data_IF_094059954117
#
_entry.id   IF_094059954117
#
_cell.length_a   1.000
_cell.length_b   1.000
_cell.length_c   1.000
_cell.angle_alpha   90.00
_cell.angle_beta   90.00
_cell.angle_gamma   90.00
#
_symmetry.space_group_name_H-M   'P 1'
#
loop_
_entity.id
_entity.type
_entity.pdbx_description
1 polymer ?
#
# COMPACT_ATOMS: atom_id res chain seq x y z
N UNK A 1 -75.27 9.39 -15.37
CA UNK A 1 -73.78 9.71 -15.36
C UNK A 1 -73.48 11.02 -14.35
N UNK A 2 -74.37 12.22 -14.59
CA UNK A 2 -74.01 12.96 -13.58
C UNK A 2 -73.60 12.53 -12.12
N UNK A 3 -74.12 11.82 -11.67
CA UNK A 3 -73.80 11.63 -9.97
C UNK A 3 -72.34 10.46 -10.00
N UNK A 4 -72.25 9.92 -10.85
CA UNK A 4 -70.97 8.95 -10.77
C UNK A 4 -69.49 9.27 -10.83
N UNK A 5 -70.22 10.79 -12.05
CA UNK A 5 -68.47 11.60 -12.13
C UNK A 5 -68.42 12.54 -10.72
N UNK A 6 -69.46 12.98 -10.33
CA UNK A 6 -69.59 13.68 -8.82
C UNK A 6 -68.63 13.05 -7.81
N UNK A 7 -68.88 11.70 -7.55
CA UNK A 7 -68.19 11.18 -6.12
C UNK A 7 -66.88 10.62 -6.85
N UNK A 8 -66.23 10.36 -8.03
CA UNK A 8 -65.17 10.07 -8.16
C UNK A 8 -64.10 11.53 -8.28
N UNK A 9 -64.74 12.67 -8.73
CA UNK A 9 -64.30 13.61 -7.74
C UNK A 9 -64.04 14.27 -6.54
N UNK A 10 -64.93 13.71 -6.10
CA UNK A 10 -64.87 13.98 -4.53
C UNK A 10 -63.78 13.04 -4.08
N UNK A 11 -63.84 12.00 -4.46
CA UNK A 11 -62.64 11.10 -4.06
C UNK A 11 -61.33 10.88 -4.26
N UNK A 12 -61.16 11.89 -5.78
CA UNK A 12 -59.95 12.32 -6.02
C UNK A 12 -59.39 13.84 -5.11
N UNK A 13 -60.40 14.31 -4.75
CA UNK A 13 -60.27 15.93 -3.94
C UNK A 13 -59.82 15.29 -2.22
N UNK A 14 -60.32 14.63 -1.69
CA UNK A 14 -60.56 13.64 -0.91
C UNK A 14 -58.95 13.04 -0.59
N UNK A 15 -58.50 12.44 -1.58
CA UNK A 15 -57.17 12.08 -1.72
C UNK A 15 -55.86 12.98 -1.78
N UNK A 16 -56.64 14.11 -2.69
CA UNK A 16 -55.23 15.14 -2.88
C UNK A 16 -55.43 15.86 -1.19
N UNK A 17 -56.10 15.98 -0.81
CA UNK A 17 -56.32 16.96 0.84
C UNK A 17 -55.76 15.88 1.72
N UNK A 18 -55.58 14.72 1.78
CA UNK A 18 -55.16 13.80 2.71
C UNK A 18 -53.70 13.39 2.27
N UNK A 19 -53.18 13.58 0.90
CA UNK A 19 -52.04 13.49 1.04
C UNK A 19 -51.25 15.04 1.25
N UNK A 20 -51.93 15.98 1.77
CA UNK A 20 -51.22 17.21 2.09
C UNK A 20 -51.23 16.90 3.60
N UNK A 21 -51.68 16.22 4.68
CA UNK A 21 -52.16 16.22 5.83
C UNK A 21 -52.08 15.09 6.66
N UNK A 22 -51.72 13.72 6.24
CA UNK A 22 -51.79 12.44 6.91
C UNK A 22 -50.92 11.22 6.03
N UNK A 23 -50.29 12.04 4.68
CA UNK A 23 -49.33 11.31 4.57
C UNK A 23 -49.77 10.19 3.49
N UNK A 24 -48.41 9.54 2.27
CA UNK A 24 -48.44 9.01 1.40
C UNK A 24 -50.01 7.89 1.38
N UNK A 25 -49.63 7.46 2.36
CA UNK A 25 -50.32 5.46 2.41
C UNK A 25 -51.48 5.90 2.18
N UNK A 26 -52.11 7.12 3.08
CA UNK A 26 -53.46 7.48 3.57
C UNK A 26 -53.87 7.90 2.27
N UNK A 27 -53.36 8.36 1.43
CA UNK A 27 -54.01 9.08 0.09
C UNK A 27 -54.13 7.86 -0.85
N UNK A 28 -53.05 6.99 -0.87
CA UNK A 28 -53.40 5.88 -1.99
C UNK A 28 -54.57 5.05 -1.31
N UNK A 29 -54.53 4.67 -0.17
CA UNK A 29 -55.75 3.85 0.14
C UNK A 29 -57.11 4.30 -0.23
N UNK A 30 -57.26 5.97 0.05
CA UNK A 30 -58.63 6.71 -0.05
C UNK A 30 -58.93 6.91 -1.41
N UNK A 31 -57.42 6.51 -2.84
CA UNK A 31 -57.54 6.73 -4.10
C UNK A 31 -58.02 5.46 -4.21
N UNK A 32 -57.51 4.26 -3.87
CA UNK A 32 -57.98 2.67 -4.38
C UNK A 32 -59.54 2.56 -4.08
N UNK A 33 -59.74 3.10 -2.64
CA UNK A 33 -61.51 2.72 -2.47
C UNK A 33 -62.12 3.65 -3.44
N UNK A 34 -62.15 4.78 -3.87
CA UNK A 34 -62.34 5.57 -4.63
C UNK A 34 -62.77 5.19 -5.83
N UNK A 35 -61.31 4.01 -6.45
CA UNK A 35 -61.42 3.91 -7.51
C UNK A 35 -62.19 2.37 -7.56
N UNK A 36 -62.54 1.46 -6.12
CA UNK A 36 -63.48 0.38 -6.17
C UNK A 36 -64.77 0.65 -6.24
N UNK A 37 -65.27 1.36 -5.26
CA UNK A 37 -66.34 1.96 -5.54
C UNK A 37 -67.16 2.68 -6.89
N UNK A 38 -66.56 3.54 -7.40
CA UNK A 38 -66.38 3.90 -8.81
C UNK A 38 -66.67 2.80 -9.63
N UNK A 39 -65.60 1.79 -9.79
CA UNK A 39 -66.37 0.13 -10.64
C UNK A 39 -67.50 -0.53 -10.79
N UNK A 40 -68.10 -0.46 -9.15
CA UNK A 40 -68.81 -0.88 -8.81
C UNK A 40 -70.10 -0.40 -9.30
N UNK A 41 -69.61 1.05 -9.07
CA UNK A 41 -71.22 2.23 -9.84
C UNK A 41 -71.20 2.00 -10.89
N UNK A 42 -70.44 1.97 -12.07
CA UNK A 42 -70.10 2.11 -13.33
C UNK A 42 -70.79 0.60 -13.67
N UNK A 43 -70.34 -0.74 -13.24
CA UNK A 43 -70.72 -2.10 -13.63
C UNK A 43 -72.13 -1.71 -13.16
N UNK A 44 -72.51 -1.30 -12.33
CA UNK A 44 -74.34 -1.34 -12.42
C UNK A 44 -75.00 -0.53 -13.22
N UNK A 45 -74.23 0.31 -14.38
CA UNK A 45 -74.75 1.04 -15.51
C UNK A 45 -74.49 0.68 -16.82
N UNK A 46 -73.20 0.28 -16.72
CA UNK A 46 -72.61 -0.43 -18.04
C UNK A 46 -72.01 -1.75 -17.79
N UNK A 47 -72.77 -3.07 -17.89
CA UNK A 47 -72.34 -4.37 -17.59
C UNK A 47 -71.61 -5.25 -17.95
N UNK A 48 -71.40 -4.43 -19.61
CA UNK A 48 -70.01 -4.87 -20.74
C UNK A 48 -68.77 -4.34 -19.86
N UNK A 49 -68.88 -3.34 -19.27
CA UNK A 49 -66.98 -3.23 -18.81
C UNK A 49 -66.82 -4.32 -17.61
N UNK A 50 -67.78 -5.33 -17.03
CA UNK A 50 -66.58 -6.28 -16.06
C UNK A 50 -65.77 -6.79 -16.05
N UNK A 51 -65.24 -7.23 -17.54
CA UNK A 51 -64.04 -7.75 -17.77
C UNK A 51 -62.68 -6.64 -17.37
N UNK A 52 -63.23 -5.10 -17.62
CA UNK A 52 -62.12 -4.43 -17.53
C UNK A 52 -62.11 -3.96 -15.84
N UNK A 53 -63.19 -4.09 -15.31
CA UNK A 53 -63.25 -3.28 -13.85
C UNK A 53 -62.45 -4.67 -12.92
N UNK A 54 -62.88 -5.82 -13.23
CA UNK A 54 -61.81 -6.95 -12.29
C UNK A 54 -60.34 -7.18 -12.74
N UNK A 55 -59.91 -5.99 -13.15
CA UNK A 55 -58.29 -5.33 -13.36
C UNK A 55 -58.35 -4.70 -12.13
N UNK A 56 -59.39 -3.63 -12.03
CA UNK A 56 -58.89 -3.09 -10.62
C UNK A 56 -58.85 -3.32 -9.33
N UNK A 57 -59.06 -3.96 -8.67
CA UNK A 57 -58.68 -4.99 -7.79
C UNK A 57 -56.96 -5.37 -7.63
N UNK A 58 -56.60 -6.00 -8.75
CA UNK A 58 -54.86 -6.15 -8.29
C UNK A 58 -54.62 -4.77 -8.67
N UNK A 59 -54.89 -3.90 -9.49
CA UNK A 59 -54.34 -2.91 -9.68
C UNK A 59 -53.89 -1.75 -8.63
N UNK A 60 -54.80 -1.66 -7.66
CA UNK A 60 -55.62 -1.16 -6.69
C UNK A 60 -53.98 -1.55 -5.34
N UNK A 61 -54.10 -2.93 -5.71
CA UNK A 61 -53.15 -3.88 -4.58
C UNK A 61 -51.72 -3.60 -5.00
N UNK A 62 -51.31 -3.75 -6.51
CA UNK A 62 -50.16 -3.19 -7.19
C UNK A 62 -49.49 -1.70 -7.01
N UNK A 63 -50.36 -1.12 -6.64
CA UNK A 63 -50.35 0.46 -6.19
C UNK A 63 -50.13 0.37 -4.80
N UNK A 64 -50.98 -0.11 -3.88
CA UNK A 64 -50.73 -0.02 -2.44
C UNK A 64 -49.61 -0.65 -2.00
N UNK A 65 -49.03 -1.63 -2.92
CA UNK A 65 -48.18 -2.95 -2.10
C UNK A 65 -46.61 -1.58 -1.67
N UNK A 66 -46.08 -0.80 -2.23
CA UNK A 66 -44.74 -0.41 -1.64
C UNK A 66 -45.34 0.19 -0.43
N UNK A 67 -46.12 1.22 0.15
CA UNK A 67 -46.83 1.20 0.94
C UNK A 67 -47.30 0.76 2.35
N UNK A 68 -47.78 -0.42 2.42
CA UNK A 68 -48.82 -1.47 3.25
C UNK A 68 -47.60 -2.53 3.53
N UNK A 69 -47.58 -2.50 5.19
CA UNK A 69 -47.16 -3.47 5.77
C UNK A 69 -47.73 -4.83 5.43
N UNK A 70 -46.95 -6.24 5.93
CA UNK A 70 -47.09 -7.49 5.07
C UNK A 70 -48.13 -7.98 6.35
N UNK A 71 -48.88 -7.51 7.66
CA UNK A 71 -50.32 -7.62 7.97
C UNK A 71 -50.95 -6.91 7.54
N UNK A 72 -50.98 -5.80 7.38
CA UNK A 72 -52.49 -4.86 6.55
C UNK A 72 -52.95 -5.42 4.82
N UNK A 73 -51.64 -5.95 4.18
CA UNK A 73 -51.74 -6.29 3.11
C UNK A 73 -52.57 -7.53 2.86
N UNK A 74 -52.32 -8.45 3.99
CA UNK A 74 -53.03 -9.78 3.95
C UNK A 74 -54.77 -9.34 4.22
N UNK A 75 -55.34 -7.92 4.87
CA UNK A 75 -56.61 -7.12 4.84
C UNK A 75 -56.89 -7.31 3.84
N UNK A 76 -55.87 -5.94 2.57
CA UNK A 76 -56.03 -5.17 1.12
C UNK A 76 -56.24 -6.62 0.32
N UNK A 77 -55.81 -7.64 0.54
CA UNK A 77 -55.93 -9.05 -0.93
C UNK A 77 -57.24 -9.60 -0.22
N UNK A 78 -57.70 -9.46 1.10
CA UNK A 78 -58.95 -10.08 1.27
C UNK A 78 -60.08 -9.36 0.69
N UNK A 79 -60.21 -7.78 0.70
CA UNK A 79 -61.00 -7.18 0.93
C UNK A 79 -60.87 -7.12 -0.74
N UNK A 80 -59.89 -7.12 -1.66
CA UNK A 80 -59.64 -7.30 -3.03
C UNK A 80 -60.93 -7.95 -3.41
N UNK A 81 -60.55 -9.41 -3.39
CA UNK A 81 -61.08 -10.43 -3.37
C UNK A 81 -62.25 -10.49 -3.25
N UNK A 82 -62.60 -10.05 -2.00
CA UNK A 82 -64.29 -9.91 -1.71
C UNK A 82 -64.59 -8.91 -2.54
N UNK A 83 -64.48 -8.03 -3.02
CA UNK A 83 -65.13 -7.39 -3.95
C UNK A 83 -65.04 -7.43 -5.52
N UNK A 84 -63.84 -8.09 -5.57
CA UNK A 84 -64.09 -9.13 -6.89
C UNK A 84 -65.17 -10.02 -6.81
N UNK A 85 -65.40 -10.74 -5.95
CA UNK A 85 -66.50 -11.71 -5.78
C UNK A 85 -67.85 -11.12 -5.72
N UNK A 86 -68.24 -10.11 -5.14
CA UNK A 86 -69.47 -8.69 -4.84
C UNK A 86 -69.38 -8.14 -6.75
N UNK A 87 -68.82 -7.83 -6.98
CA UNK A 87 -69.18 -8.00 -8.20
C UNK A 87 -69.60 -9.05 -9.34
N UNK A 88 -68.92 -10.11 -9.33
CA UNK A 88 -69.61 -11.62 -9.96
C UNK A 88 -70.76 -11.55 -9.45
N UNK A 89 -71.30 -11.16 -8.20
CA UNK A 89 -72.75 -11.74 -7.57
C UNK A 89 -73.80 -10.66 -8.01
N UNK A 90 -73.03 -9.19 -8.20
CA UNK A 90 -74.04 -8.26 -9.07
C UNK A 90 -74.99 -8.93 -10.11
N UNK A 91 -73.58 -9.38 -10.97
CA UNK A 91 -73.46 -9.50 -12.65
C UNK A 91 -74.45 -10.58 -12.72
N UNK A 92 -74.39 -11.35 -11.53
CA UNK A 92 -75.54 -12.72 -11.68
C UNK A 92 -77.06 -12.94 -11.39
N UNK A 93 -77.04 -11.65 -10.58
CA UNK A 93 -78.59 -11.11 -10.09
C UNK A 93 -79.44 -10.66 -11.42
N UNK A 94 -78.77 -10.59 -12.40
CA UNK A 94 -79.49 -9.82 -13.85
C UNK A 94 -80.34 -8.48 -13.51
N UNK A 95 -80.25 -7.39 -12.82
CA UNK A 95 -81.03 -6.54 -12.61
C UNK A 95 -81.16 -5.47 -14.08
N UNK A 96 -80.69 -5.80 -14.94
CA UNK A 96 -80.45 -4.80 -16.08
C UNK A 96 -80.93 -4.88 -17.91
N UNK A 97 -81.72 -6.30 -17.47
CA UNK A 97 -81.62 -7.11 -19.40
C UNK A 97 -80.77 -6.74 -20.64
N UNK A 98 -79.61 -7.61 -20.48
CA UNK A 98 -78.82 -7.35 -21.01
C UNK A 98 -78.60 -8.48 -22.30
N UNK A 99 -78.53 -8.54 -23.47
CA UNK A 99 -78.15 -9.50 -24.16
C UNK A 99 -77.43 -10.54 -23.21
N UNK A 100 -77.59 -12.17 -22.87
CA UNK A 100 -77.44 -12.93 -21.98
C UNK A 100 -75.67 -13.22 -23.29
N UNK A 101 -74.82 -13.39 -22.51
CA UNK A 101 -73.52 -13.78 -23.30
C UNK A 101 -73.87 -15.66 -23.00
N UNK A 102 -73.17 -15.98 -24.10
CA UNK A 102 -73.48 -17.21 -24.42
C UNK A 102 -73.21 -18.35 -22.86
N UNK A 103 -74.51 -19.40 -22.51
CA UNK A 103 -74.83 -20.08 -21.51
C UNK A 103 -73.11 -20.55 -20.78
N UNK A 104 -72.25 -20.72 -21.53
CA UNK A 104 -70.82 -21.53 -20.91
C UNK A 104 -69.90 -20.08 -20.32
N UNK A 105 -70.32 -18.71 -20.85
CA UNK A 105 -69.28 -17.35 -20.31
C UNK A 105 -70.02 -17.14 -18.85
N UNK A 106 -71.15 -17.29 -18.91
CA UNK A 106 -72.15 -16.60 -17.33
C UNK A 106 -71.52 -18.43 -16.42
N UNK A 107 -71.49 -19.41 -16.66
CA UNK A 107 -70.51 -19.91 -15.55
C UNK A 107 -69.09 -20.01 -15.44
N UNK A 108 -68.33 -20.03 -16.57
CA UNK A 108 -67.06 -20.47 -16.75
C UNK A 108 -66.13 -18.56 -16.45
N UNK A 109 -67.06 -17.69 -16.49
CA UNK A 109 -66.44 -16.25 -16.22
C UNK A 109 -66.16 -16.19 -14.21
N UNK A 110 -67.10 -16.31 -13.81
CA UNK A 110 -67.25 -16.42 -12.47
C UNK A 110 -66.55 -17.96 -11.64
N UNK A 111 -65.90 -18.87 -12.62
CA UNK A 111 -65.43 -19.66 -11.75
C UNK A 111 -64.50 -19.69 -11.72
N UNK A 112 -63.62 -19.17 -12.87
CA UNK A 112 -62.25 -19.05 -13.23
C UNK A 112 -61.55 -17.81 -12.44
N UNK A 113 -62.29 -16.94 -13.26
CA UNK A 113 -61.60 -15.16 -12.30
C UNK A 113 -61.37 -15.13 -10.94
N UNK A 114 -61.86 -15.53 -10.11
CA UNK A 114 -61.30 -14.95 -8.54
C UNK A 114 -60.19 -15.93 -8.49
N UNK A 115 -59.33 -17.56 -9.45
CA UNK A 115 -58.63 -18.02 -8.88
C UNK A 115 -57.77 -16.76 -9.78
N UNK A 116 -57.61 -16.48 -11.00
CA UNK A 116 -57.01 -15.95 -12.12
C UNK A 116 -56.57 -13.82 -10.97
N UNK A 117 -57.51 -13.55 -10.19
CA UNK A 117 -57.07 -12.13 -9.16
C UNK A 117 -56.03 -13.16 -8.14
N UNK A 118 -56.67 -14.36 -7.40
CA UNK A 118 -55.90 -14.57 -5.98
C UNK A 118 -54.51 -14.95 -6.28
N UNK A 119 -54.31 -15.26 -7.88
CA UNK A 119 -53.06 -15.58 -8.37
C UNK A 119 -52.12 -14.50 -8.89
N UNK A 120 -52.91 -13.61 -9.31
CA UNK A 120 -51.84 -12.05 -9.89
C UNK A 120 -51.61 -11.26 -8.68
N UNK A 121 -52.43 -11.17 -7.51
CA UNK A 121 -52.53 -10.37 -6.19
C UNK A 121 -51.03 -11.21 -5.41
N UNK A 122 -51.51 -12.85 -5.46
CA UNK A 122 -50.22 -13.44 -4.74
C UNK A 122 -48.81 -13.24 -5.58
N UNK A 123 -48.45 -13.42 -6.94
CA UNK A 123 -47.16 -12.93 -7.84
C UNK A 123 -46.74 -11.87 -6.93
N UNK A 124 -47.88 -10.66 -7.35
CA UNK A 124 -47.55 -9.13 -7.08
C UNK A 124 -46.54 -8.83 -5.42
N UNK A 125 -47.92 -9.79 -4.20
CA UNK A 125 -47.05 -9.80 -2.93
C UNK A 125 -45.60 -10.52 -3.23
N UNK A 126 -45.42 -11.87 -3.61
CA UNK A 126 -44.05 -12.84 -3.90
C UNK A 126 -43.18 -11.56 -4.42
N UNK A 127 -43.37 -11.01 -5.60
CA UNK A 127 -42.45 -10.16 -6.20
C UNK A 127 -42.24 -8.90 -5.15
N UNK A 128 -42.71 -8.16 -4.82
CA UNK A 128 -42.50 -7.19 -3.29
C UNK A 128 -41.77 -8.05 -2.55
N UNK A 129 -42.10 -8.60 -2.02
CA UNK A 129 -41.28 -9.32 -0.74
C UNK A 129 -39.66 -9.69 -1.14
N UNK A 130 -39.67 -10.45 -2.68
CA UNK A 130 -38.12 -10.93 -2.70
C UNK A 130 -37.38 -8.76 -3.13
N UNK A 131 -38.04 -8.20 -3.63
CA UNK A 131 -37.77 -6.75 -3.92
C UNK A 131 -37.36 -6.30 -2.62
N UNK A 132 -38.10 -6.15 -1.44
CA UNK A 132 -37.98 -5.52 -0.54
C UNK A 132 -36.25 -6.36 0.25
N UNK A 133 -36.60 -7.71 0.11
CA UNK A 133 -35.79 -8.85 0.86
C UNK A 133 -34.34 -8.30 -0.03
N UNK A 134 -34.42 -8.38 -1.12
CA UNK A 134 -33.03 -7.89 -1.74
C UNK A 134 -32.38 -6.10 -1.79
N UNK A 135 -33.08 -5.55 -1.92
CA UNK A 135 -32.63 -4.33 -1.16
C UNK A 135 -31.84 -3.92 -0.04
N UNK A 136 -32.89 -4.96 0.93
CA UNK A 136 -32.08 -4.76 2.52
C UNK A 136 -31.14 -5.34 2.42
N UNK A 137 -30.94 -6.85 1.87
CA UNK A 137 -29.24 -7.46 1.84
C UNK A 137 -28.51 -6.45 1.02
N UNK A 138 -28.96 -6.14 0.20
CA UNK A 138 -27.78 -5.34 -1.14
C UNK A 138 -27.01 -3.95 0.12
N UNK A 139 -28.27 -3.22 0.72
CA UNK A 139 -27.91 -2.64 1.56
C UNK A 139 -26.85 -2.48 2.71
N UNK A 140 -27.42 -3.89 3.32
CA UNK A 140 -26.48 -4.29 3.99
C UNK A 140 -25.26 -4.83 3.82
N UNK A 141 -25.08 -5.61 2.27
CA UNK A 141 -23.36 -5.92 2.01
C UNK A 141 -23.35 -4.25 1.41
N UNK A 142 -23.63 -3.20 1.20
CA UNK A 142 -22.89 -2.00 0.73
C UNK A 142 -22.10 -1.76 1.92
N UNK A 143 -23.04 -1.74 3.21
CA UNK A 143 -22.35 -0.72 4.71
C UNK A 143 -21.12 -1.78 4.90
N UNK A 144 -21.08 -3.41 4.66
CA UNK A 144 -20.08 -4.57 5.53
C UNK A 144 -18.96 -4.01 4.68
N UNK A 145 -19.52 -3.93 2.89
CA UNK A 145 -18.04 -3.86 2.60
C UNK A 145 -17.51 -2.19 2.80
N UNK A 146 -18.38 -0.98 2.96
CA UNK A 146 -17.87 0.11 3.16
C UNK A 146 -16.65 -0.10 4.27
N UNK A 147 -17.35 -0.35 5.78
CA UNK A 147 -16.75 -0.78 6.92
C UNK A 147 -15.22 -1.02 6.51
N UNK A 148 -15.32 -2.62 5.82
CA UNK A 148 -14.48 -2.90 5.56
C UNK A 148 -13.11 -2.21 4.69
N UNK A 149 -13.85 -1.30 3.53
CA UNK A 149 -12.52 -0.54 3.25
C UNK A 149 -12.38 0.44 3.89
N UNK A 150 -12.93 0.82 5.04
CA UNK A 150 -12.68 1.56 5.89
C UNK A 150 -11.17 0.94 6.70
N UNK A 151 -11.91 0.21 7.45
CA UNK A 151 -10.52 -0.88 8.06
C UNK A 151 -9.29 -1.13 7.36
N UNK A 152 -9.36 -1.15 5.72
CA UNK A 152 -8.88 -1.56 5.08
C UNK A 152 -7.54 -0.41 5.06
N UNK A 153 -8.40 0.85 4.60
CA UNK A 153 -7.64 2.05 4.49
C UNK A 153 -6.51 2.24 6.03
N UNK A 154 -7.67 1.88 6.88
CA UNK A 154 -6.76 1.97 7.99
C UNK A 154 -5.48 1.46 8.59
N UNK A 155 -5.82 0.28 8.31
CA UNK A 155 -4.87 -0.69 8.16
C UNK A 155 -3.90 -0.23 7.07
N UNK A 156 -3.67 0.31 6.39
CA UNK A 156 -2.77 0.49 5.31
C UNK A 156 -2.27 1.74 5.10
N UNK A 157 -2.85 2.82 5.94
CA UNK A 157 -2.37 3.77 6.69
C UNK A 157 -1.37 3.79 8.09
N UNK A 158 -1.53 2.86 8.54
CA UNK A 158 -1.08 2.29 9.80
C UNK A 158 0.61 1.91 9.09
N UNK A 159 0.57 1.05 8.40
CA UNK A 159 1.38 -0.13 8.04
C UNK A 159 2.91 0.95 7.29
N UNK A 160 1.78 2.03 5.89
CA UNK A 160 2.72 2.92 5.29
C UNK A 160 3.14 4.23 6.72
N UNK A 161 2.73 4.35 7.64
CA UNK A 161 3.70 4.77 8.78
C UNK A 161 4.44 4.55 9.54
N UNK A 162 4.16 2.98 9.79
CA UNK A 162 5.24 2.10 10.13
C UNK A 162 6.66 2.21 9.19
N UNK A 163 6.23 1.85 7.83
CA UNK A 163 7.19 1.75 6.94
C UNK A 163 7.83 2.73 6.97
N UNK A 164 7.37 3.83 6.67
CA UNK A 164 7.77 5.41 6.52
C UNK A 164 9.18 5.65 7.69
N UNK A 165 8.85 5.44 9.26
CA UNK A 165 9.56 5.19 10.20
C UNK A 165 10.79 4.51 10.33
N UNK A 166 10.84 3.49 9.39
CA UNK A 166 11.30 2.39 9.42
C UNK A 166 12.72 2.22 8.68
N UNK A 167 12.41 3.19 7.47
CA UNK A 167 12.87 4.09 6.18
C UNK A 167 13.48 5.29 6.89
N UNK A 168 13.34 6.14 7.29
CA UNK A 168 13.45 7.09 8.38
C UNK A 168 14.63 6.99 9.41
N UNK A 169 14.89 5.80 10.29
CA UNK A 169 15.38 5.30 10.79
C UNK A 169 16.81 4.52 9.88
N UNK A 170 16.98 3.70 8.97
CA UNK A 170 17.59 3.02 8.34
C UNK A 170 18.41 4.30 7.56
N UNK A 171 18.07 5.12 7.21
CA UNK A 171 18.46 6.29 6.60
C UNK A 171 19.58 7.32 7.46
N UNK A 172 19.06 7.41 9.12
CA UNK A 172 19.67 8.01 9.78
C UNK A 172 21.21 7.40 10.37
N UNK A 173 20.92 6.18 10.77
CA UNK A 173 21.78 4.93 10.57
C UNK A 173 22.70 5.22 9.65
N UNK A 174 22.54 4.85 8.16
CA UNK A 174 23.51 5.22 7.34
C UNK A 174 24.46 6.40 7.27
N UNK A 175 23.54 7.40 7.50
CA UNK A 175 24.34 8.92 7.94
C UNK A 175 25.48 8.93 8.67
N UNK A 176 25.00 8.25 10.04
CA UNK A 176 25.84 8.29 11.10
C UNK A 176 27.04 6.75 10.98
N UNK A 177 26.68 5.87 10.09
CA UNK A 177 27.98 5.04 9.60
C UNK A 177 28.72 5.25 8.81
N UNK A 178 28.22 6.55 7.68
CA UNK A 178 29.29 7.06 6.70
C UNK A 178 30.13 8.13 7.22
N UNK A 179 29.87 8.92 8.33
CA UNK A 179 30.14 9.45 9.53
C UNK A 179 31.48 9.50 10.01
N UNK A 180 31.17 8.11 11.06
CA UNK A 180 32.12 7.27 11.65
C UNK A 180 33.15 6.86 10.47
N UNK A 181 32.38 6.21 9.51
CA UNK A 181 33.81 5.62 8.23
C UNK A 181 34.73 6.41 7.74
N UNK A 182 34.01 7.85 7.62
CA UNK A 182 35.27 9.31 7.42
C UNK A 182 35.71 9.36 8.45
N UNK A 183 35.66 9.87 9.72
CA UNK A 183 36.67 9.86 11.06
C UNK A 183 37.25 9.32 11.11
N UNK A 184 37.53 7.34 10.83
CA UNK A 184 37.96 6.73 10.52
C UNK A 184 39.17 6.09 9.59
N UNK A 185 38.39 7.25 8.29
CA UNK A 185 39.59 7.61 7.10
C UNK A 185 40.69 8.21 7.53
N UNK A 186 39.91 9.44 8.30
CA UNK A 186 41.07 10.73 8.54
C UNK A 186 41.69 10.22 10.05
N UNK A 187 41.64 9.72 10.34
CA UNK A 187 42.47 8.59 11.95
C UNK A 187 43.43 8.05 10.92
N UNK A 188 43.11 6.77 9.93
CA UNK A 188 44.12 6.39 9.41
C UNK A 188 45.38 7.05 8.37
N UNK A 189 44.92 8.16 8.32
CA UNK A 189 45.47 9.17 7.47
C UNK A 189 46.55 9.62 8.04
N UNK A 190 46.42 10.47 9.28
CA UNK A 190 47.23 10.92 10.62
C UNK A 190 48.05 10.02 10.95
N UNK A 191 47.30 8.63 10.99
CA UNK A 191 48.93 7.81 11.56
C UNK A 191 49.19 7.65 10.39
N UNK A 192 49.40 7.23 9.27
CA UNK A 192 49.59 7.07 8.57
C UNK A 192 50.88 8.23 8.18
N UNK A 193 50.59 9.65 8.08
CA UNK A 193 51.49 10.24 8.13
C UNK A 193 52.40 10.40 9.46
N UNK A 194 52.56 9.73 10.63
CA UNK A 194 52.64 9.60 11.38
C UNK A 194 53.78 8.40 11.57
N UNK A 195 53.54 7.63 10.79
CA UNK A 195 54.52 6.11 10.72
C UNK A 195 56.16 6.41 9.76
N UNK A 196 56.23 7.24 9.23
CA UNK A 196 57.41 7.48 8.49
C UNK A 196 57.88 8.57 8.77
N UNK A 197 58.92 8.18 10.06
CA UNK A 197 59.18 9.62 10.38
C UNK A 197 61.32 9.97 10.05
N UNK A 198 61.74 10.35 8.98
CA UNK A 198 62.70 10.57 8.87
C UNK A 198 63.17 12.10 9.55
N UNK A 199 64.30 11.62 10.28
CA UNK A 199 65.05 11.86 11.93
C UNK A 199 66.05 13.01 11.76
N UNK A 200 65.99 14.05 11.63
CA UNK A 200 67.51 14.47 11.20
C UNK A 200 68.19 14.22 13.00
N UNK A 201 69.29 14.00 12.75
CA UNK A 201 69.69 13.55 14.03
C UNK A 201 71.57 14.75 14.24
N UNK A 202 72.22 14.93 12.89
CA UNK A 202 72.87 15.87 13.26
C UNK A 202 72.92 16.98 11.48
N UNK A 203 73.14 17.97 11.31
CA UNK A 203 73.04 18.62 10.51
C UNK A 203 73.37 17.78 9.15
N UNK A 204 74.08 16.91 8.96
CA UNK A 204 73.91 16.38 7.80
C UNK A 204 73.55 14.94 8.14
N UNK A 205 73.14 13.94 8.76
CA UNK A 205 72.59 13.01 8.90
C UNK A 205 71.25 12.96 8.97
N UNK A 206 70.72 12.19 8.19
CA UNK A 206 69.14 11.54 8.48
C UNK A 206 68.87 9.89 8.85
N UNK A 207 68.34 10.02 10.05
CA UNK A 207 67.47 8.39 10.41
C UNK A 207 66.07 8.10 9.36
N UNK A 208 66.54 7.07 9.16
CA UNK A 208 65.38 6.41 8.45
C UNK A 208 64.56 4.99 9.39
N UNK A 209 64.25 5.36 10.66
CA UNK A 209 63.97 4.25 11.17
C UNK A 209 63.04 3.25 10.64
N UNK A 210 63.14 1.52 10.34
CA UNK A 210 62.21 0.83 9.86
C UNK A 210 61.68 -0.16 11.07
N UNK A 211 60.38 -0.28 10.92
CA UNK A 211 59.99 -0.47 12.38
C UNK A 211 58.13 -0.99 11.96
N UNK A 212 58.28 -2.51 12.62
CA UNK A 212 57.27 -3.36 11.81
C UNK A 212 57.34 -3.83 10.64
N UNK A 213 55.55 -4.05 10.44
CA UNK A 213 55.68 -4.98 9.12
C UNK A 213 55.78 -4.09 8.29
N UNK A 214 56.66 -4.46 6.75
CA UNK A 214 57.01 -3.86 5.64
C UNK A 214 56.15 -4.14 4.68
N UNK A 215 55.35 -3.69 4.16
CA UNK A 215 54.73 -3.62 2.31
C UNK A 215 55.52 -3.20 1.34
N UNK A 216 55.71 -3.99 0.41
CA UNK A 216 55.74 -2.76 -0.90
C UNK A 216 55.21 -1.26 -1.34
N UNK A 217 53.79 -1.25 -0.90
CA UNK A 217 53.46 -0.23 -0.84
C UNK A 217 54.35 0.93 0.05
N UNK A 218 54.64 0.45 1.28
CA UNK A 218 54.99 1.57 2.69
C UNK A 218 56.36 1.51 2.42
N UNK A 219 57.02 0.52 1.74
CA UNK A 219 58.48 0.97 1.00
C UNK A 219 58.70 1.87 -0.03
N UNK A 220 58.05 1.83 -1.33
CA UNK A 220 57.71 3.03 -1.59
C UNK A 220 57.49 4.61 -1.23
N UNK A 221 56.26 4.46 -0.26
CA UNK A 221 56.36 5.61 0.10
C UNK A 221 57.22 6.04 1.20
N UNK A 222 58.15 5.07 1.72
CA UNK A 222 59.50 5.78 2.39
C UNK A 222 60.87 5.49 1.02
N UNK A 223 60.66 5.26 -0.01
CA UNK A 223 61.86 5.53 -0.85
C UNK A 223 61.11 7.25 -1.29
N UNK A 224 60.24 7.38 -1.48
CA UNK A 224 59.69 8.83 -2.41
C UNK A 224 60.06 9.90 -1.37
N UNK A 225 59.41 9.38 0.07
CA UNK A 225 59.93 10.69 1.02
C UNK A 225 61.41 10.74 1.69
N UNK A 226 61.93 9.59 1.64
CA UNK A 226 63.19 9.43 1.95
C UNK A 226 63.72 10.52 0.70
N UNK A 227 64.38 10.45 -0.46
CA UNK A 227 64.68 11.26 -1.59
C UNK A 227 64.30 12.83 -1.39
N UNK A 228 62.90 13.03 -1.09
CA UNK A 228 62.10 14.55 -1.07
C UNK A 228 62.83 15.24 0.02
N UNK A 229 62.94 14.74 0.97
CA UNK A 229 63.78 15.01 2.24
C UNK A 229 65.21 15.19 2.71
N UNK A 230 66.40 14.38 1.25
CA UNK A 230 67.71 14.12 1.24
C UNK A 230 67.88 15.77 0.53
N UNK A 231 66.87 15.34 -0.20
CA UNK A 231 67.26 16.65 -1.37
C UNK A 231 66.56 18.28 -0.64
N UNK A 232 65.48 18.33 -0.23
CA UNK A 232 65.28 19.31 0.78
C UNK A 232 65.87 19.99 2.12
N UNK A 233 66.80 18.67 2.81
CA UNK A 233 67.76 19.16 3.77
C UNK A 233 68.97 19.38 3.05
N UNK A 234 69.66 18.55 2.12
CA UNK A 234 71.18 18.42 2.04
C UNK A 234 72.17 17.60 2.75
N UNK A 235 71.36 16.78 3.40
CA UNK A 235 72.06 16.21 3.86
C UNK A 235 72.81 14.83 3.20
N UNK A 236 74.23 14.63 3.91
CA UNK A 236 75.28 14.20 3.11
C UNK A 236 74.85 12.66 3.90
N UNK A 237 74.65 12.15 4.94
CA UNK A 237 74.26 10.39 5.24
C UNK A 237 72.84 10.08 5.58
N UNK A 238 72.68 8.87 5.58
CA UNK A 238 71.31 8.74 5.11
C UNK A 238 71.28 7.27 6.05
N UNK A 239 71.39 6.93 7.63
CA UNK A 239 71.13 5.74 8.04
C UNK A 239 70.01 5.32 7.98
N UNK A 240 69.66 4.24 7.14
CA UNK A 240 68.85 3.13 7.13
C UNK A 240 68.73 2.13 8.61
N UNK A 241 67.76 2.35 9.59
CA UNK A 241 67.71 1.73 10.60
C UNK A 241 66.86 0.32 10.36
N UNK A 242 67.37 -0.92 10.31
CA UNK A 242 66.39 -2.35 10.22
C UNK A 242 66.14 -2.79 11.51
N UNK A 243 66.54 -2.61 12.72
CA UNK A 243 67.03 -3.03 13.72
C UNK A 243 65.74 -3.24 14.15
N UNK A 244 63.91 -2.67 13.97
CA UNK A 244 62.63 -2.90 13.70
C UNK A 244 62.16 -3.71 12.93
N UNK A 245 62.71 -4.51 12.01
CA UNK A 245 62.18 -5.20 11.02
C UNK A 245 62.56 -6.90 11.52
N UNK A 246 61.36 -7.48 11.43
CA UNK A 246 61.71 -9.31 12.13
C UNK A 246 62.05 -9.63 10.96
N UNK A 247 61.03 -9.68 9.69
CA UNK A 247 61.48 -10.22 8.30
C UNK A 247 61.49 -9.40 7.73
N UNK A 248 62.38 -9.48 6.55
CA UNK A 248 62.67 -9.18 4.92
C UNK A 248 62.47 -10.31 3.92
N UNK A 249 61.14 -9.59 2.87
CA UNK A 249 61.16 -10.40 1.67
C UNK A 249 61.52 -9.62 0.90
N UNK A 250 61.68 -10.32 -0.74
CA UNK A 250 62.34 -9.89 -1.56
C UNK A 250 62.29 -8.53 -2.19
N UNK A 251 60.93 -7.72 -1.92
CA UNK A 251 60.49 -6.81 -2.78
C UNK A 251 60.76 -6.07 -1.76
N UNK A 252 61.13 -5.99 -0.31
CA UNK A 252 61.24 -5.23 1.08
C UNK A 252 63.08 -5.10 0.19
N UNK A 253 63.70 -6.20 0.68
CA UNK A 253 64.92 -6.19 0.39
C UNK A 253 65.42 -5.05 -1.07
N UNK A 254 64.81 -5.41 -2.05
CA UNK A 254 65.02 -4.68 -3.57
C UNK A 254 64.51 -3.10 -3.08
N UNK A 255 63.30 -2.99 -2.28
CA UNK A 255 63.06 -1.35 -2.34
C UNK A 255 64.07 -0.75 -1.53
N UNK A 256 64.66 -1.34 -0.46
CA UNK A 256 66.00 -0.54 0.85
C UNK A 256 67.06 -0.31 -0.07
N UNK A 257 67.68 -1.24 -1.28
CA UNK A 257 68.59 -0.91 -1.85
C UNK A 257 68.24 0.12 -3.01
N UNK A 258 67.28 0.06 -3.70
CA UNK A 258 66.93 1.06 -5.07
C UNK A 258 66.86 2.33 -3.86
N UNK A 259 66.21 2.79 -2.72
CA UNK A 259 66.63 4.00 -1.89
C UNK A 259 67.64 4.13 -1.23
N UNK A 260 68.91 3.10 -1.03
CA UNK A 260 70.47 3.33 -1.02
C UNK A 260 70.61 3.89 -2.59
N UNK A 261 70.87 3.53 -2.99
CA UNK A 261 71.46 3.59 -4.41
C UNK A 261 70.86 5.36 -5.05
N UNK A 262 69.77 5.66 -4.90
CA UNK A 262 69.01 7.01 -5.45
C UNK A 262 69.50 8.02 -4.26
N UNK A 263 69.91 8.00 -3.38
CA UNK A 263 70.43 8.60 -2.32
C UNK A 263 71.64 9.14 -2.52
N UNK A 264 72.41 7.50 -2.68
CA UNK A 264 73.83 8.03 -3.53
C UNK A 264 73.79 8.80 -4.66
N UNK A 265 73.50 8.80 -5.54
CA UNK A 265 73.16 9.61 -6.75
C UNK A 265 72.58 10.56 -6.73
N UNK A 266 71.58 11.51 -5.46
CA UNK A 266 71.57 12.91 -4.67
C UNK A 266 72.85 12.87 -4.04
N UNK A 267 73.91 12.36 -3.69
CA UNK A 267 75.19 12.51 -3.01
C UNK A 267 75.27 12.93 -1.65
N UNK A 268 74.09 11.60 -1.37
CA UNK A 268 74.45 11.03 0.26
C UNK A 268 74.60 9.86 0.20
N UNK A 269 75.58 9.55 1.15
CA UNK A 269 76.25 8.52 1.77
C UNK A 269 75.31 7.49 2.39
N UNK A 270 74.99 6.26 2.50
CA UNK A 270 73.64 5.41 2.84
C UNK A 270 74.73 4.32 3.77
N UNK A 271 74.06 4.21 4.54
CA UNK A 271 74.51 3.58 5.86
C UNK A 271 73.34 2.14 6.06
N UNK A 272 73.76 1.02 6.48
CA UNK A 272 72.54 0.31 7.37
C UNK A 272 72.68 -0.10 8.32
N UNK A 273 72.12 -0.01 9.36
CA UNK A 273 72.18 -0.20 10.98
C UNK A 273 71.25 -1.20 11.24
N UNK A 274 71.59 -1.92 12.53
CA UNK A 274 70.96 -2.84 13.50
C UNK A 274 70.30 -4.44 12.07
N UNK A 275 71.10 -5.02 11.62
CA UNK A 275 71.09 -6.00 10.37
C UNK A 275 71.05 -7.16 11.66
N UNK A 276 69.80 -7.78 12.10
CA UNK A 276 69.41 -9.05 12.42
C UNK A 276 70.18 -10.67 11.56
N UNK A 277 70.61 -11.41 12.12
CA UNK A 277 71.48 -12.52 11.62
C UNK A 277 70.36 -13.14 10.80
N UNK A 278 68.88 -13.09 11.05
CA UNK A 278 68.01 -13.89 9.62
C UNK A 278 68.02 -12.81 8.67
N UNK A 279 68.07 -11.58 8.62
CA UNK A 279 67.88 -10.57 7.84
C UNK A 279 68.96 -11.06 6.94
N UNK A 280 70.26 -10.79 7.80
CA UNK A 280 71.58 -11.35 7.15
C UNK A 280 71.85 -12.11 5.63
N UNK A 281 71.23 -13.30 6.49
CA UNK A 281 70.74 -14.34 5.63
C UNK A 281 69.82 -14.76 4.16
N UNK A 282 69.17 -13.54 4.91
CA UNK A 282 67.81 -12.92 3.49
C UNK A 282 68.42 -12.60 2.82
N UNK A 283 69.08 -11.09 3.14
CA UNK A 283 69.70 -10.76 1.48
C UNK A 283 70.80 -11.28 1.32
N UNK A 284 71.57 -12.40 1.61
CA UNK A 284 72.46 -13.05 0.94
C UNK A 284 71.85 -14.01 0.12
N UNK A 285 70.95 -15.00 0.36
CA UNK A 285 70.22 -16.02 -0.02
C UNK A 285 69.20 -15.20 -1.59
N UNK A 286 68.69 -13.86 -1.54
CA UNK A 286 68.53 -13.35 -2.40
C UNK A 286 69.64 -12.80 -3.71
N UNK A 287 70.53 -12.93 -3.41
CA UNK A 287 71.74 -12.61 -3.99
C UNK A 287 71.75 -11.16 -4.33
N UNK A 288 71.63 -10.54 -3.49
CA UNK A 288 71.66 -8.63 -3.43
C UNK A 288 72.93 -8.72 -2.92
N UNK A 289 73.54 -7.59 -3.95
CA UNK A 289 74.63 -6.91 -3.60
C UNK A 289 74.93 -5.97 -2.79
N UNK A 290 75.66 -5.89 -1.56
CA UNK A 290 75.81 -5.00 -0.67
C UNK A 290 76.84 -4.51 -0.66
N UNK A 291 77.84 -4.81 -1.81
CA UNK A 291 79.20 -4.26 -2.16
C UNK A 291 79.39 -2.61 -2.21
N UNK A 292 80.05 -2.17 -0.70
CA UNK A 292 80.16 -0.70 -1.28
C UNK A 292 78.91 -0.07 -0.14
N UNK A 293 78.35 -1.06 0.23
CA UNK A 293 77.26 -0.22 1.82
C UNK A 293 78.10 -0.17 2.87
N UNK A 294 78.22 0.75 3.54
CA UNK A 294 78.58 0.09 5.48
C UNK A 294 77.43 -0.17 6.08
N UNK A 295 77.87 -0.88 7.00
CA UNK A 295 76.88 -1.66 8.00
C UNK A 295 77.48 -1.72 9.33
N UNK A 296 76.80 -1.33 10.22
CA UNK A 296 76.95 -1.42 11.72
C UNK A 296 76.06 -2.20 12.50
N UNK A 297 76.28 -2.37 13.45
CA UNK A 297 75.22 -3.46 14.59
C UNK A 297 74.21 -2.34 14.89
N UNK A 298 74.31 -1.24 15.28
CA UNK A 298 73.35 0.07 16.00
C UNK A 298 73.75 1.61 15.76
N UNK A 299 72.80 2.17 15.90
CA UNK A 299 72.74 3.21 15.19
C UNK A 299 73.70 3.93 16.47
N UNK A 300 74.72 3.97 17.62
CA UNK A 300 75.10 4.74 18.51
C UNK A 300 76.70 4.47 17.51
N UNK A 301 76.73 3.40 17.35
CA UNK A 301 78.17 3.12 16.58
C UNK A 301 77.90 3.83 15.47
N UNK A 302 76.70 4.13 14.49
CA UNK A 302 76.82 4.40 13.09
C UNK A 302 77.19 5.59 13.21
N UNK A 303 76.49 6.97 14.60
CA UNK A 303 76.75 8.10 14.64
C UNK A 303 77.93 8.54 15.41
N UNK A 304 78.69 7.43 15.45
CA UNK A 304 80.04 7.92 16.36
C UNK A 304 81.61 7.82 15.25
N UNK A 305 81.08 7.62 13.76
CA UNK A 305 82.03 7.40 12.55
C UNK A 305 81.61 8.65 11.44
#
# INVERSE_FOLDING_TARGET
MQATNVGVLLGLALARLLLSRVGMRASVMTLGMTLMIGACAITATTPAALLVMVLIPPLVVATLLPFVDSRAMRGVIAVALAFDLLLLLIARLDPLHLPTPPEAEQILIPLIQPFICAALLALLWQFHHRITDLLLHAEQINIALQQSQITLEDQVSARTAELQRAVDEIVARSAQQDELLSEVAQQREAIRELSVPLLPVAHDTLVLPLVGALDSARIRQLHEHALATLERTRARRLLIDVTGVPVIDTQVAHGIIQTIQAARLLGADSVLVGIRPEVAQTIVGLGIDLSGIHTFPDLETALAR
#
